data_IF_730258342836
#
_entry.id   IF_730258342836
#
_cell.length_a   1.000
_cell.length_b   1.000
_cell.length_c   1.000
_cell.angle_alpha   90.00
_cell.angle_beta   90.00
_cell.angle_gamma   90.00
#
_symmetry.space_group_name_H-M   'P 1'
#
loop_
_entity.id
_entity.type
_entity.pdbx_description
1 polymer ?
#
# COMPACT_ATOMS: atom_id res chain seq x y z
N UNK A 1 42.36 22.29 -5.72
CA UNK A 1 41.27 21.87 -6.52
C UNK A 1 40.60 20.43 -5.95
N UNK A 2 39.97 20.42 -5.27
CA UNK A 2 38.98 19.39 -4.89
C UNK A 2 37.66 19.32 -4.53
N UNK A 3 36.52 19.30 -5.33
CA UNK A 3 35.47 19.47 -4.66
C UNK A 3 34.62 18.09 -4.36
N UNK A 4 34.25 17.52 -3.24
CA UNK A 4 33.41 16.39 -3.20
C UNK A 4 32.03 16.47 -3.34
N UNK A 5 31.67 15.72 -5.17
CA UNK A 5 30.56 15.41 -5.36
C UNK A 5 29.68 14.53 -4.77
N UNK A 6 29.11 15.19 -3.83
CA UNK A 6 27.73 14.65 -2.78
C UNK A 6 26.41 14.75 -4.18
N UNK A 7 26.35 13.70 -4.90
CA UNK A 7 25.12 14.02 -5.54
C UNK A 7 23.91 13.83 -4.29
N UNK A 8 22.54 14.66 -4.65
CA UNK A 8 21.76 14.49 -4.33
C UNK A 8 21.11 12.82 -4.28
N UNK A 9 21.26 11.95 -3.38
CA UNK A 9 20.16 11.00 -3.53
C UNK A 9 18.77 11.35 -3.63
N UNK A 10 18.59 11.50 -5.11
CA UNK A 10 16.94 11.30 -5.93
C UNK A 10 16.68 9.81 -4.96
N UNK A 11 15.78 10.00 -3.97
CA UNK A 11 15.07 8.79 -3.39
C UNK A 11 13.97 8.54 -4.43
N UNK A 12 13.81 7.52 -5.09
CA UNK A 12 12.44 7.78 -6.02
C UNK A 12 11.84 7.92 -4.94
N UNK A 13 10.78 9.01 -5.28
CA UNK A 13 9.67 9.41 -3.81
C UNK A 13 8.56 8.40 -4.22
N UNK A 14 8.47 7.36 -4.11
CA UNK A 14 6.91 6.51 -4.28
C UNK A 14 6.34 7.25 -3.21
N UNK A 15 5.35 7.60 -3.34
CA UNK A 15 4.72 8.43 -2.35
C UNK A 15 3.99 7.29 -1.29
N UNK A 16 4.20 7.74 -0.58
CA UNK A 16 3.82 6.65 0.75
C UNK A 16 2.18 6.85 0.87
N UNK A 17 1.84 5.86 0.33
CA UNK A 17 0.17 5.86 0.62
C UNK A 17 -0.69 5.58 1.68
N UNK A 18 0.28 5.24 2.82
CA UNK A 18 -0.41 5.21 4.04
C UNK A 18 1.10 5.59 5.18
N UNK A 19 1.14 6.68 6.18
CA UNK A 19 1.88 6.45 6.91
C UNK A 19 1.39 6.62 8.30
N UNK A 20 2.32 5.92 9.19
CA UNK A 20 2.09 6.51 10.63
C UNK A 20 2.93 5.82 11.96
N UNK A 21 3.13 6.70 12.88
CA UNK A 21 3.79 6.54 14.15
C UNK A 21 3.67 4.78 15.06
N UNK A 22 4.03 4.27 14.31
CA UNK A 22 4.44 2.79 15.71
C UNK A 22 5.75 1.79 15.84
N UNK A 23 5.97 1.43 17.02
CA UNK A 23 7.26 1.00 17.45
C UNK A 23 6.62 -0.63 16.77
N UNK A 24 8.11 -1.30 16.75
CA UNK A 24 7.93 -2.93 16.31
C UNK A 24 8.08 -3.22 17.76
N UNK A 25 7.81 -4.50 17.86
CA UNK A 25 8.03 -5.65 19.01
C UNK A 25 8.52 -6.99 18.61
N UNK A 26 9.71 -7.29 19.29
CA UNK A 26 10.25 -8.59 19.39
C UNK A 26 9.97 -9.69 20.11
N UNK A 27 9.77 -10.93 19.22
CA UNK A 27 9.26 -11.99 19.75
C UNK A 27 10.53 -12.77 20.00
N UNK A 28 10.33 -12.99 21.60
CA UNK A 28 11.35 -13.80 22.17
C UNK A 28 11.49 -14.85 22.65
N UNK A 29 11.52 -15.98 22.52
CA UNK A 29 10.52 -17.12 22.39
C UNK A 29 9.10 -17.23 22.47
N UNK A 30 8.64 -17.34 23.22
CA UNK A 30 7.17 -17.18 24.26
C UNK A 30 6.65 -15.48 24.29
N UNK A 31 7.39 -14.59 25.12
CA UNK A 31 7.35 -13.64 25.50
C UNK A 31 7.79 -11.98 24.56
N UNK A 32 6.69 -10.94 24.04
CA UNK A 32 6.76 -10.05 23.27
C UNK A 32 7.20 -8.80 24.04
N UNK A 33 8.10 -8.17 23.30
CA UNK A 33 8.98 -7.32 24.62
C UNK A 33 8.76 -6.01 23.44
N UNK A 34 8.51 -4.80 23.55
CA UNK A 34 8.31 -3.34 22.88
C UNK A 34 9.13 -3.13 22.54
N UNK A 35 9.82 -2.47 21.59
CA UNK A 35 11.13 -2.25 21.15
C UNK A 35 10.97 -0.48 21.78
N UNK A 36 11.28 -0.13 22.52
CA UNK A 36 11.56 1.66 23.20
C UNK A 36 11.98 2.64 21.63
N UNK A 37 12.38 2.42 20.58
CA UNK A 37 12.49 3.11 19.61
C UNK A 37 11.41 3.32 18.81
N UNK A 38 11.53 5.09 18.79
CA UNK A 38 10.24 5.88 18.20
C UNK A 38 10.29 5.29 16.31
N UNK A 39 9.25 4.47 15.94
CA UNK A 39 9.12 4.34 15.03
C UNK A 39 8.40 4.66 13.84
N UNK A 40 8.32 4.45 12.51
CA UNK A 40 7.16 4.85 11.58
C UNK A 40 7.06 3.74 10.92
N UNK A 41 5.57 3.59 10.81
CA UNK A 41 5.35 1.99 9.58
C UNK A 41 5.21 2.86 8.45
N UNK A 42 5.40 2.90 6.92
CA UNK A 42 4.24 3.18 6.09
C UNK A 42 4.15 2.04 4.94
N UNK A 43 3.50 2.75 4.06
CA UNK A 43 3.22 1.29 2.83
C UNK A 43 3.69 2.41 1.40
N UNK A 44 3.93 1.42 0.69
CA UNK A 44 4.29 2.13 -0.36
C UNK A 44 4.15 1.57 -1.69
N UNK A 45 4.09 1.74 -2.71
CA UNK A 45 3.49 0.93 -3.97
C UNK A 45 5.06 0.88 -4.82
N UNK A 46 6.24 -0.13 -5.01
CA UNK A 46 7.25 0.06 -6.18
C UNK A 46 6.90 0.38 -7.72
N UNK A 47 8.20 0.86 -8.18
CA UNK A 47 8.00 0.62 -9.73
C UNK A 47 7.71 -0.46 -10.19
N UNK A 48 7.78 -1.96 -9.35
CA UNK A 48 7.56 -2.86 -9.99
C UNK A 48 6.49 -3.32 -9.65
N UNK A 49 5.41 -2.10 -9.09
CA UNK A 49 4.08 -2.89 -8.57
C UNK A 49 3.77 -3.63 -7.78
N UNK A 50 4.57 -3.95 -6.56
CA UNK A 50 4.03 -4.58 -5.54
C UNK A 50 4.60 -3.46 -4.65
N UNK A 51 3.63 -4.09 -3.44
CA UNK A 51 3.23 -3.04 -2.42
C UNK A 51 4.26 -3.26 -1.03
N UNK A 52 4.80 -2.64 -0.46
CA UNK A 52 5.89 -2.44 0.18
C UNK A 52 5.23 -2.45 1.57
N UNK A 53 5.35 -2.55 2.81
CA UNK A 53 5.51 -2.65 4.18
C UNK A 53 6.82 -2.05 5.11
N UNK A 54 6.80 -1.01 5.02
CA UNK A 54 8.39 -0.33 5.43
C UNK A 54 8.11 -0.63 7.41
N UNK A 55 9.19 -0.71 7.81
CA UNK A 55 9.21 0.05 9.09
C UNK A 55 10.64 0.79 9.16
N UNK A 56 10.77 2.17 9.61
CA UNK A 56 11.84 2.86 9.77
C UNK A 56 12.06 3.13 11.21
N UNK A 57 13.02 2.96 11.85
CA UNK A 57 13.38 4.11 12.54
C UNK A 57 13.55 5.41 12.43
N UNK A 58 12.93 6.05 13.38
CA UNK A 58 12.46 7.84 13.31
C UNK A 58 14.02 8.64 13.73
N UNK A 59 14.33 8.07 14.59
CA UNK A 59 16.05 8.99 15.35
C UNK A 59 17.34 8.40 14.34
N UNK A 60 17.07 7.06 13.68
CA UNK A 60 18.27 7.52 12.77
C UNK A 60 17.84 7.54 11.62
N UNK A 61 16.40 7.38 11.26
CA UNK A 61 16.19 7.44 9.64
C UNK A 61 16.51 6.05 8.91
N UNK A 62 16.55 5.08 9.49
CA UNK A 62 16.89 4.15 9.18
C UNK A 62 16.18 3.32 8.48
N UNK A 63 15.53 2.25 7.38
CA UNK A 63 14.54 1.43 7.26
C UNK A 63 15.09 0.11 7.50
N UNK A 64 14.70 -0.56 8.59
CA UNK A 64 15.04 -1.41 9.30
C UNK A 64 14.14 -2.96 8.72
N UNK A 65 13.28 -2.52 8.09
CA UNK A 65 11.87 -3.97 7.67
C UNK A 65 11.73 -3.54 6.26
N UNK A 66 11.51 -3.97 5.67
CA UNK A 66 10.93 -4.25 3.90
C UNK A 66 10.13 -5.02 3.48
N UNK A 67 9.41 -5.34 3.79
CA UNK A 67 8.09 -6.41 3.23
C UNK A 67 7.63 -6.11 2.11
N UNK A 68 8.09 -7.23 1.03
CA UNK A 68 6.49 -7.30 0.21
C UNK A 68 5.58 -7.95 0.28
N UNK A 69 4.95 -7.56 -0.06
CA UNK A 69 3.35 -7.74 0.88
C UNK A 69 2.67 -8.70 -0.87
N UNK A 70 1.98 -9.49 -0.81
CA UNK A 70 1.12 -9.70 -2.31
C UNK A 70 -0.29 -9.76 -1.52
N UNK A 71 -1.58 -9.20 -2.67
CA UNK A 71 -2.97 -9.44 -2.00
C UNK A 71 -3.29 -10.44 -1.25
N UNK A 72 -3.96 -10.52 -0.14
CA UNK A 72 -4.67 -11.74 0.54
C UNK A 72 -3.49 -12.36 1.86
N UNK A 73 -2.39 -11.98 1.37
CA UNK A 73 -1.11 -12.94 1.72
C UNK A 73 -1.27 -12.28 3.80
N UNK A 74 -1.93 -11.40 3.83
CA UNK A 74 -1.40 -10.44 5.13
C UNK A 74 -2.85 -10.53 6.23
N UNK A 75 -2.93 -10.28 7.13
CA UNK A 75 -4.18 -9.61 8.05
C UNK A 75 -3.33 -9.08 9.13
N UNK A 76 -4.16 -7.70 9.29
CA UNK A 76 -3.28 -6.77 10.10
C UNK A 76 -4.54 -6.99 11.56
N UNK A 77 -4.42 -7.20 12.65
CA UNK A 77 -5.22 -6.90 13.43
C UNK A 77 -4.75 -6.60 14.78
N UNK A 78 -5.70 -6.02 15.70
CA UNK A 78 -5.56 -5.52 16.98
C UNK A 78 -5.33 -6.84 17.55
N UNK A 79 -4.15 -6.40 18.48
CA UNK A 79 -4.06 -8.06 19.25
C UNK A 79 -4.83 -7.64 21.17
N UNK A 80 -6.26 -8.06 21.18
CA UNK A 80 -6.84 -7.60 22.49
C UNK A 80 -5.95 -8.23 23.30
N UNK A 81 -5.48 -9.38 23.23
CA UNK A 81 -5.09 -9.54 24.28
C UNK A 81 -3.65 -9.11 25.29
N UNK A 82 -3.04 -7.90 24.27
CA UNK A 82 -2.08 -7.00 25.09
C UNK A 82 -2.88 -5.97 25.67
N UNK A 83 -3.25 -5.63 27.02
CA UNK A 83 -3.53 -4.71 27.87
C UNK A 83 -2.80 -3.44 28.26
N UNK A 84 -1.61 -3.62 27.89
CA UNK A 84 -0.72 -2.51 28.54
C UNK A 84 -0.66 -1.50 27.55
N UNK A 85 -1.11 -1.80 26.22
CA UNK A 85 -1.17 -0.88 25.28
C UNK A 85 -1.65 -1.20 23.78
N UNK A 86 -1.93 -0.42 22.80
CA UNK A 86 -2.44 -0.78 21.40
C UNK A 86 -1.37 -1.26 20.70
N UNK A 87 -1.71 -2.73 20.60
CA UNK A 87 -0.79 -3.97 20.20
C UNK A 87 -1.55 -4.38 18.89
N UNK A 88 -1.01 -3.86 17.69
CA UNK A 88 -1.48 -4.73 16.40
C UNK A 88 -0.21 -5.88 16.00
N UNK A 89 -0.83 -7.07 14.93
CA UNK A 89 -0.12 -8.39 14.76
C UNK A 89 -0.34 -7.97 12.79
N UNK A 90 0.83 -8.06 12.37
CA UNK A 90 1.03 -8.40 11.18
C UNK A 90 1.25 -9.68 10.46
N UNK A 91 0.10 -10.76 10.12
CA UNK A 91 0.38 -12.14 10.40
C UNK A 91 0.64 -12.52 9.15
N UNK A 92 1.48 -13.16 8.52
CA UNK A 92 1.35 -13.38 7.22
C UNK A 92 0.31 -14.78 7.38
N UNK A 93 -0.40 -15.09 6.41
CA UNK A 93 -1.47 -16.24 6.01
C UNK A 93 -0.55 -17.47 5.07
N UNK A 94 0.37 -17.55 4.33
CA UNK A 94 1.79 -17.82 3.46
C UNK A 94 2.36 -18.73 4.55
N UNK A 95 2.43 -17.65 5.80
CA UNK A 95 3.85 -18.22 6.11
C UNK A 95 3.42 -17.94 8.01
N UNK A 96 4.01 -18.55 8.79
CA UNK A 96 4.33 -18.50 10.37
C UNK A 96 4.88 -17.17 10.77
N UNK A 97 5.01 -16.51 10.50
CA UNK A 97 5.51 -14.90 10.49
C UNK A 97 4.86 -14.05 11.12
N UNK A 98 4.87 -13.64 12.43
CA UNK A 98 4.28 -12.72 12.85
C UNK A 98 5.20 -11.66 13.08
N UNK A 99 4.81 -10.50 13.04
CA UNK A 99 5.57 -8.94 13.47
C UNK A 99 4.07 -8.24 14.28
N UNK A 100 4.89 -7.78 15.08
CA UNK A 100 4.15 -7.32 15.95
C UNK A 100 4.57 -5.73 16.28
N UNK A 101 3.41 -4.74 16.03
CA UNK A 101 3.24 -3.35 16.43
C UNK A 101 2.93 -2.74 17.00
N UNK A 102 3.23 -1.73 18.07
CA UNK A 102 2.74 -0.81 19.11
C UNK A 102 2.41 0.31 18.72
N UNK A 103 1.25 1.26 18.79
CA UNK A 103 1.07 2.30 18.22
C UNK A 103 1.61 3.38 19.18
N UNK A 104 1.86 4.47 18.27
CA UNK A 104 3.24 5.79 18.87
C UNK A 104 1.97 7.06 18.70
N UNK A 105 1.04 6.70 17.91
CA UNK A 105 0.25 8.12 17.44
C UNK A 105 -0.31 8.87 18.86
N UNK A 106 -0.17 10.19 19.24
CA UNK A 106 -1.01 10.36 20.33
C UNK A 106 -2.59 10.51 20.96
N UNK A 107 -2.86 10.48 19.74
CA UNK A 107 -4.59 10.02 20.11
C UNK A 107 -4.70 8.78 19.21
N UNK A 108 -5.83 8.15 19.14
CA UNK A 108 -6.57 6.74 19.35
C UNK A 108 -7.78 6.93 18.39
N UNK A 109 -7.96 8.01 17.88
CA UNK A 109 -9.24 7.85 17.04
C UNK A 109 -9.05 7.30 15.79
N UNK A 110 -7.41 7.53 15.47
CA UNK A 110 -7.36 6.84 13.66
C UNK A 110 -6.64 5.68 13.95
N UNK A 111 -6.92 4.86 14.70
CA UNK A 111 -6.11 3.79 15.79
C UNK A 111 -6.96 2.62 14.63
N UNK A 112 -8.20 2.51 14.56
CA UNK A 112 -8.86 1.76 13.45
C UNK A 112 -8.81 1.71 12.35
N UNK A 113 -9.10 3.74 11.94
CA UNK A 113 -9.03 3.95 10.24
C UNK A 113 -7.13 2.87 9.47
N UNK A 114 -6.51 3.19 10.37
CA UNK A 114 -5.16 2.50 10.19
C UNK A 114 -5.20 1.61 10.06
N UNK A 115 -5.81 0.77 10.79
CA UNK A 115 -5.86 -1.09 10.29
C UNK A 115 -6.57 -1.21 9.38
N UNK A 116 -7.97 -0.72 9.36
CA UNK A 116 -8.27 -0.64 8.00
C UNK A 116 -7.78 -0.60 6.84
N UNK A 117 -7.20 0.80 6.91
CA UNK A 117 -6.81 1.04 5.41
C UNK A 117 -5.52 0.07 5.24
N UNK A 118 -4.70 -0.16 6.20
CA UNK A 118 -3.60 -1.41 6.01
C UNK A 118 -3.90 -2.27 5.17
N UNK A 119 -5.11 -3.14 5.81
CA UNK A 119 -5.91 -4.56 5.32
C UNK A 119 -5.81 -3.98 4.15
N UNK A 120 -6.73 -2.59 3.55
CA UNK A 120 -7.36 -2.53 2.18
C UNK A 120 -6.03 -2.31 1.11
N UNK A 121 -5.28 -1.76 1.89
CA UNK A 121 -4.07 -1.62 0.57
C UNK A 121 -3.16 -2.48 0.05
N UNK A 122 -3.26 -3.47 1.42
CA UNK A 122 -2.40 -4.48 1.52
C UNK A 122 -3.02 -5.60 0.24
N UNK A 123 -4.37 -5.95 0.58
CA UNK A 123 -5.31 -6.66 -0.02
C UNK A 123 -5.61 -6.26 -1.60
N UNK A 124 -5.95 -4.66 -1.50
CA UNK A 124 -6.66 -4.15 -2.48
C UNK A 124 -5.17 -2.99 -3.43
N UNK A 125 -4.13 -3.77 -3.43
CA UNK A 125 -3.23 -2.35 -4.79
C UNK A 125 -4.06 -1.67 -5.64
N UNK A 126 -3.62 -0.75 -5.61
CA UNK A 126 -3.76 0.22 -6.84
C UNK A 126 -3.35 -0.45 -8.16
N UNK A 127 -4.00 -0.76 -8.87
CA UNK A 127 -3.91 -1.01 -10.33
C UNK A 127 -1.98 -0.09 -10.91
N UNK A 128 -1.55 -0.74 -11.31
CA UNK A 128 0.03 0.08 -11.81
C UNK A 128 -0.60 0.78 -12.98
N UNK A 129 -0.51 2.21 -13.14
CA UNK A 129 -0.63 3.11 -14.00
C UNK A 129 -2.32 3.85 -13.84
N UNK A 130 -2.94 3.43 -13.07
CA UNK A 130 -4.15 3.78 -12.23
C UNK A 130 -3.72 5.16 -12.02
N UNK A 131 -3.36 6.25 -12.54
CA UNK A 131 -3.64 7.77 -12.08
C UNK A 131 -4.99 7.63 -11.24
N UNK A 132 -5.59 7.64 -10.02
CA UNK A 132 -6.76 8.43 -9.25
C UNK A 132 -6.92 9.45 -9.97
N UNK A 133 -7.66 9.71 -11.32
CA UNK A 133 -8.52 10.89 -11.77
C UNK A 133 -10.09 10.33 -11.42
N UNK A 134 -10.61 10.32 -10.64
CA UNK A 134 -11.87 10.38 -10.06
C UNK A 134 -13.30 9.72 -10.68
N UNK A 135 -13.42 9.36 -10.03
CA UNK A 135 -15.03 8.85 -9.64
C UNK A 135 -15.49 7.44 -10.20
N UNK A 136 -16.32 6.62 -9.32
CA UNK A 136 -17.19 5.65 -10.08
C UNK A 136 -17.20 4.25 -9.03
N UNK A 137 -17.84 3.85 -8.56
CA UNK A 137 -18.05 2.55 -8.41
C UNK A 137 -18.11 1.71 -9.50
N UNK A 138 -17.66 0.44 -8.96
CA UNK A 138 -17.34 -0.70 -9.93
C UNK A 138 -17.97 -1.71 -9.40
N UNK A 139 -18.59 -1.98 -9.96
CA UNK A 139 -19.90 -3.38 -10.26
C UNK A 139 -18.75 -4.16 -10.48
N UNK A 140 -18.50 -5.04 -10.07
CA UNK A 140 -17.43 -6.83 -10.56
C UNK A 140 -18.42 -6.99 -11.96
N UNK A 141 -17.37 -6.71 -13.25
CA UNK A 141 -17.56 -8.08 -14.11
C UNK A 141 -16.04 -8.06 -14.55
N UNK A 142 -15.50 -9.10 -14.63
CA UNK A 142 -14.59 -9.90 -15.28
C UNK A 142 -15.57 -11.32 -16.48
N UNK A 143 -15.63 -9.66 -17.73
CA UNK A 143 -16.23 -10.78 -18.74
C UNK A 143 -15.40 -10.36 -19.90
N UNK A 144 -14.88 -11.66 -20.90
CA UNK A 144 -14.31 -11.58 -22.07
C UNK A 144 -14.25 -10.53 -22.52
N UNK A 145 -13.48 -10.24 -24.08
CA UNK A 145 -13.20 -9.62 -25.01
C UNK A 145 -14.31 -9.49 -25.51
N UNK A 146 -15.19 -8.91 -26.09
CA UNK A 146 -16.28 -9.04 -26.84
C UNK A 146 -16.26 -7.54 -27.31
N UNK A 147 -16.01 -7.16 -28.18
CA UNK A 147 -16.49 -6.93 -29.76
C UNK A 147 -17.53 -5.33 -29.91
N UNK A 148 -17.55 -4.13 -28.20
CA UNK A 148 -17.78 -2.73 -28.37
C UNK A 148 -17.15 -1.89 -28.58
N UNK A 149 -16.62 -2.02 -29.30
CA UNK A 149 -15.77 -0.47 -29.78
C UNK A 149 -15.55 -0.71 -30.98
N UNK A 150 -15.92 -1.09 -32.04
CA UNK A 150 -16.24 -1.05 -33.47
C UNK A 150 -17.41 -0.32 -33.77
N UNK A 151 -18.87 -0.36 -32.96
CA UNK A 151 -19.28 0.75 -33.12
C UNK A 151 -19.16 2.39 -33.39
N UNK A 152 -17.73 2.69 -32.58
CA UNK A 152 -17.73 4.03 -32.58
C UNK A 152 -17.09 4.70 -33.79
N UNK A 153 -16.62 3.30 -34.99
CA UNK A 153 -15.67 3.98 -36.20
C UNK A 153 -16.80 4.61 -37.49
N UNK A 154 -18.08 4.12 -37.54
CA UNK A 154 -18.71 4.05 -38.38
C UNK A 154 -19.44 5.17 -38.37
N UNK A 155 -19.53 6.24 -37.16
CA UNK A 155 -20.39 7.19 -36.81
C UNK A 155 -20.36 8.30 -37.48
N UNK A 156 -18.38 8.77 -38.32
CA UNK A 156 -18.56 10.14 -38.85
C UNK A 156 -18.38 9.76 -40.70
N UNK A 157 -19.05 8.95 -41.44
CA UNK A 157 -19.11 8.96 -42.50
C UNK A 157 -20.43 9.36 -42.82
N UNK A 158 -19.78 10.42 -43.43
CA UNK A 158 -21.10 11.78 -44.23
C UNK A 158 -21.90 10.85 -45.10
N UNK A 159 -22.97 11.03 -44.69
CA UNK A 159 -24.14 10.03 -45.41
C UNK A 159 -25.05 10.81 -46.85
N UNK A 160 -23.79 12.46 -47.00
CA UNK A 160 -24.41 12.64 -48.41
C UNK A 160 -22.91 11.95 -49.42
N UNK A 161 -22.21 11.60 -49.62
CA UNK A 161 -21.48 10.94 -50.13
C UNK A 161 -22.11 9.45 -50.79
N UNK A 162 -23.08 9.15 -50.23
CA UNK A 162 -23.40 7.71 -50.17
C UNK A 162 -24.73 7.66 -51.80
N UNK A 163 -25.16 8.98 -52.17
CA UNK A 163 -25.92 9.11 -53.34
C UNK A 163 -25.37 9.20 -54.84
N UNK A 164 -24.37 9.47 -55.06
CA UNK A 164 -23.54 9.75 -56.14
C UNK A 164 -22.93 8.35 -56.50
N UNK A 165 -23.35 7.56 -56.73
CA UNK A 165 -23.37 6.01 -57.44
C UNK A 165 -24.16 5.31 -57.58
N UNK A 166 -25.52 5.89 -58.12
CA UNK A 166 -26.31 5.36 -58.60
C UNK A 166 -26.61 5.69 -59.67
#
# INVERSE_FOLDING_TARGET
MAASLFGPTARSSSKNLLEFRAGKMNLKGTTVTADKRKGQVYIHQSEDSLMHFCWKDRTSGKVEDDLIIFPDDIEYKRVKQCTTGRVYILKFKSSSRKFFFWMQEPKTDKDEEYCTKVNSLLNNPPTPGSTSSGGGGLERTCAFPGESQLQGLLGNMDQQQLLQLL
#
